data_IF_694044680190
#
_entry.id   IF_694044680190
#
_cell.length_a   1.000
_cell.length_b   1.000
_cell.length_c   1.000
_cell.angle_alpha   90.00
_cell.angle_beta   90.00
_cell.angle_gamma   90.00
#
_symmetry.space_group_name_H-M   'P 1'
#
loop_
_entity.id
_entity.type
_entity.pdbx_description
1 polymer ?
#
# COMPACT_ATOMS: atom_id res chain seq x y z
N UNK A 1 -10.94 -1.74 -19.08
CA UNK A 1 -10.33 -1.31 -17.70
C UNK A 1 -10.38 -2.89 -16.98
N UNK A 2 -9.52 -3.61 -15.67
CA UNK A 2 -9.42 -4.39 -15.29
C UNK A 2 -9.64 -3.82 -13.50
N UNK A 3 -9.97 -5.00 -13.26
CA UNK A 3 -10.22 -4.31 -11.36
C UNK A 3 -10.11 -6.28 -11.36
N UNK A 4 -9.36 -6.06 -9.91
CA UNK A 4 -8.81 -7.08 -9.52
C UNK A 4 -9.05 -7.25 -7.54
N UNK A 5 -9.79 -7.91 -7.23
CA UNK A 5 -10.26 -8.50 -5.93
C UNK A 5 -8.66 -8.69 -4.91
N UNK A 6 -8.13 -8.25 -4.04
CA UNK A 6 -7.44 -8.83 -3.25
C UNK A 6 -7.92 -9.09 -1.35
N UNK A 7 -7.10 -10.60 -1.56
CA UNK A 7 -7.18 -11.53 -1.58
C UNK A 7 -6.95 -10.95 0.59
N UNK A 8 -7.86 -10.74 1.08
CA UNK A 8 -6.91 -10.22 2.56
C UNK A 8 -6.98 -11.49 3.11
N UNK A 9 -5.58 -11.43 3.63
CA UNK A 9 -5.41 -13.19 4.56
C UNK A 9 -6.34 -12.93 6.10
N UNK A 10 -7.29 -13.95 6.17
CA UNK A 10 -8.14 -14.14 7.71
C UNK A 10 -6.76 -13.53 9.17
N UNK A 11 -5.60 -13.75 9.25
CA UNK A 11 -5.54 -13.07 10.19
C UNK A 11 -5.14 -11.70 10.29
N UNK A 12 -5.05 -10.93 9.10
CA UNK A 12 -4.83 -9.66 8.93
C UNK A 12 -6.46 -8.70 9.30
N UNK A 13 -7.13 -9.96 9.47
CA UNK A 13 -9.18 -9.37 9.11
C UNK A 13 -9.78 -10.28 9.83
N UNK A 14 -9.46 -10.77 11.46
CA UNK A 14 -10.15 -11.35 12.01
C UNK A 14 -11.55 -12.36 11.69
N UNK A 15 -12.29 -11.31 11.45
CA UNK A 15 -13.51 -10.87 11.14
C UNK A 15 -14.36 -11.04 9.94
N UNK A 16 -13.49 -11.37 8.28
CA UNK A 16 -13.36 -11.05 7.60
C UNK A 16 -14.36 -9.60 7.26
N UNK A 17 -14.01 -8.68 7.90
CA UNK A 17 -15.04 -7.64 8.13
C UNK A 17 -14.64 -6.44 6.80
N UNK A 18 -13.19 -6.60 6.23
CA UNK A 18 -12.54 -6.12 5.39
C UNK A 18 -13.11 -6.52 4.08
N UNK A 19 -13.15 -5.78 2.99
CA UNK A 19 -13.07 -5.77 1.43
C UNK A 19 -11.95 -5.21 0.80
N UNK A 20 -11.19 -5.65 -0.44
CA UNK A 20 -10.27 -4.67 -0.88
C UNK A 20 -9.76 -5.13 -2.26
N UNK A 21 -9.86 -3.91 -2.81
CA UNK A 21 -10.54 -3.94 -4.60
C UNK A 21 -9.07 -3.09 -5.40
N UNK A 22 -8.28 -3.09 -6.24
CA UNK A 22 -7.70 -2.52 -6.81
C UNK A 22 -8.26 -2.49 -8.58
N UNK A 23 -8.19 -1.37 -9.19
CA UNK A 23 -8.80 -0.99 -10.48
C UNK A 23 -7.50 -0.14 -11.54
N UNK A 24 -6.90 -0.83 -12.41
CA UNK A 24 -6.06 -0.03 -13.36
C UNK A 24 -6.76 0.33 -14.55
N UNK A 25 -6.06 1.55 -14.95
CA UNK A 25 -6.26 1.87 -16.01
C UNK A 25 -6.32 1.08 -17.50
N UNK A 26 -7.26 1.45 -18.88
CA UNK A 26 -7.38 0.63 -19.61
C UNK A 26 -5.70 1.17 -20.38
N UNK A 27 -5.50 2.08 -20.10
CA UNK A 27 -3.77 1.67 -20.57
C UNK A 27 -2.43 1.24 -20.01
N UNK A 28 -2.96 0.55 -19.32
CA UNK A 28 -1.96 -0.50 -19.11
C UNK A 28 -2.69 -1.75 -18.87
N UNK A 29 -1.61 -2.79 -18.77
CA UNK A 29 -1.71 -4.47 -18.14
C UNK A 29 -1.07 -4.58 -17.03
N UNK A 30 -1.95 -5.66 -16.58
CA UNK A 30 -1.53 -6.10 -14.88
C UNK A 30 -0.17 -7.16 -15.99
N UNK A 31 1.03 -7.23 -15.39
CA UNK A 31 1.90 -8.19 -15.54
C UNK A 31 2.19 -8.86 -13.96
N UNK A 32 1.25 -10.31 -13.85
CA UNK A 32 1.59 -11.07 -12.79
C UNK A 32 3.06 -11.61 -12.86
N UNK A 33 3.96 -10.73 -12.17
CA UNK A 33 5.08 -11.33 -11.79
C UNK A 33 5.26 -12.23 -10.82
N UNK A 34 4.61 -12.74 -10.10
CA UNK A 34 4.49 -13.96 -9.20
C UNK A 34 3.45 -14.80 -9.33
N UNK A 35 3.02 -15.63 -9.25
CA UNK A 35 1.64 -16.79 -9.34
C UNK A 35 1.58 -16.64 -7.64
N UNK A 36 1.58 -16.32 -6.53
CA UNK A 36 0.91 -16.12 -5.39
C UNK A 36 -0.20 -15.09 -5.36
N UNK A 37 -0.98 -15.58 -6.08
CA UNK A 37 -2.44 -14.88 -6.29
C UNK A 37 -2.98 -14.36 -5.01
N UNK A 38 -2.56 -13.03 -4.73
CA UNK A 38 -2.87 -12.15 -3.26
C UNK A 38 -4.42 -11.68 -4.31
N UNK A 39 -4.22 -11.37 -5.65
CA UNK A 39 -5.23 -10.76 -6.68
C UNK A 39 -5.37 -11.26 -7.27
N UNK A 40 -7.09 -11.72 -7.50
CA UNK A 40 -7.77 -12.04 -8.60
C UNK A 40 -8.20 -10.78 -9.63
N UNK A 41 -7.73 -11.28 -10.29
CA UNK A 41 -8.44 -10.08 -11.37
C UNK A 41 -9.44 -10.30 -12.41
N UNK A 42 -10.20 -9.75 -12.64
CA UNK A 42 -11.55 -9.67 -13.44
C UNK A 42 -11.38 -8.76 -14.86
N UNK A 43 -11.72 -9.19 -15.47
CA UNK A 43 -12.35 -7.54 -16.82
C UNK A 43 -13.48 -7.69 -16.14
N UNK A 44 -13.71 -5.95 -15.82
CA UNK A 44 -14.98 -5.58 -15.96
C UNK A 44 -15.38 -4.12 -16.75
N UNK A 45 -16.09 -4.12 -17.50
CA UNK A 45 -16.84 -3.55 -19.00
C UNK A 45 -17.70 -3.18 -18.17
N UNK A 46 -18.22 -2.70 -16.96
CA UNK A 46 -19.59 -2.62 -16.46
C UNK A 46 -19.83 -1.18 -15.76
N UNK A 47 -18.26 -1.02 -15.18
CA UNK A 47 -18.35 0.09 -14.51
C UNK A 47 -17.47 1.57 -15.08
N UNK A 48 -17.22 0.92 -16.56
CA UNK A 48 -16.51 2.16 -16.27
C UNK A 48 -16.93 3.47 -16.99
N UNK A 49 -18.40 3.58 -16.90
CA UNK A 49 -18.92 4.64 -17.60
C UNK A 49 -20.09 4.91 -16.25
N UNK A 50 -20.03 4.65 -15.61
CA UNK A 50 -20.65 5.26 -14.24
C UNK A 50 -20.66 6.55 -14.24
N UNK A 51 -22.25 7.63 -14.64
CA UNK A 51 -22.49 8.95 -15.10
C UNK A 51 -22.25 9.60 -13.98
N UNK A 52 -21.85 9.05 -12.23
CA UNK A 52 -22.25 9.93 -11.41
C UNK A 52 -20.32 9.76 -10.57
N UNK A 53 -19.32 8.69 -11.50
CA UNK A 53 -18.12 8.92 -11.18
C UNK A 53 -17.55 10.04 -12.32
N UNK A 54 -18.03 9.58 -13.52
CA UNK A 54 -17.64 10.59 -14.59
C UNK A 54 -17.86 12.11 -14.76
N UNK A 55 -18.93 12.74 -14.03
CA UNK A 55 -19.62 13.47 -13.95
C UNK A 55 -18.63 14.02 -12.62
N UNK A 56 -18.44 13.85 -11.24
CA UNK A 56 -17.37 14.22 -10.43
C UNK A 56 -16.12 14.30 -10.82
N UNK A 57 -15.68 13.23 -11.58
CA UNK A 57 -13.74 13.47 -12.45
C UNK A 57 -14.11 14.64 -12.98
N UNK A 58 -14.97 14.72 -13.67
CA UNK A 58 -14.76 15.89 -15.02
C UNK A 58 -15.09 17.13 -14.25
N UNK A 59 -15.04 17.49 -13.07
CA UNK A 59 -14.63 18.59 -11.90
C UNK A 59 -13.56 18.64 -11.11
N UNK A 60 -12.45 18.20 -11.62
CA UNK A 60 -11.31 17.61 -11.07
C UNK A 60 -10.19 18.17 -11.98
N UNK A 61 -9.18 18.80 -11.69
CA UNK A 61 -7.56 18.78 -12.99
C UNK A 61 -7.56 17.49 -13.12
N UNK A 62 -7.24 17.46 -15.02
CA UNK A 62 -7.02 16.90 -15.73
C UNK A 62 -6.09 15.56 -15.24
N UNK A 63 -4.96 15.60 -14.79
CA UNK A 63 -4.08 14.68 -13.94
C UNK A 63 -5.23 13.64 -12.95
N UNK A 64 -6.42 14.56 -11.94
CA UNK A 64 -6.38 13.88 -11.01
C UNK A 64 -7.71 12.98 -11.43
N UNK A 65 -8.57 13.11 -12.92
CA UNK A 65 -9.40 12.75 -13.30
C UNK A 65 -9.58 11.26 -13.38
N UNK A 66 -8.43 10.38 -13.99
CA UNK A 66 -8.05 9.06 -14.21
C UNK A 66 -8.07 8.25 -12.86
N UNK A 67 -6.87 8.66 -12.02
CA UNK A 67 -6.44 8.21 -10.57
C UNK A 67 -8.29 8.33 -9.71
N UNK A 68 -8.71 8.97 -9.94
CA UNK A 68 -10.14 9.35 -9.43
C UNK A 68 -10.96 7.97 -9.60
N UNK A 69 -11.63 7.96 -10.90
CA UNK A 69 -12.30 7.61 -11.88
C UNK A 69 -11.90 5.96 -10.60
N UNK A 70 -10.46 5.32 -11.18
CA UNK A 70 -9.97 3.86 -11.05
C UNK A 70 -10.31 4.05 -9.22
N UNK A 71 -9.78 4.74 -8.49
CA UNK A 71 -10.36 4.76 -6.85
C UNK A 71 -11.69 4.88 -6.52
N UNK A 72 -12.22 4.95 -7.23
CA UNK A 72 -14.02 5.12 -7.25
C UNK A 72 -14.52 3.48 -8.20
N UNK A 73 -13.95 3.30 -8.64
CA UNK A 73 -14.46 2.25 -9.19
C UNK A 73 -13.96 1.23 -8.35
N UNK A 74 -12.62 1.16 -7.65
CA UNK A 74 -12.44 -0.01 -6.48
C UNK A 74 -13.53 -0.02 -5.64
N UNK A 75 -13.47 1.37 -5.16
CA UNK A 75 -14.61 1.48 -4.13
C UNK A 75 -15.97 0.67 -4.13
N UNK A 76 -16.47 1.23 -5.22
CA UNK A 76 -17.57 0.69 -5.94
C UNK A 76 -17.77 -1.36 -5.90
N UNK A 77 -16.68 -2.06 -6.37
CA UNK A 77 -16.46 -3.31 -5.76
C UNK A 77 -16.76 -3.26 -4.16
N UNK A 78 -15.32 -3.04 -3.84
CA UNK A 78 -15.29 -3.43 -2.29
C UNK A 78 -16.40 -3.04 -1.59
N UNK A 79 -17.18 -1.57 -1.45
CA UNK A 79 -18.76 -1.76 -0.71
C UNK A 79 -19.73 -2.77 -1.30
N UNK A 80 -19.92 -3.07 -2.52
CA UNK A 80 -20.36 -3.90 -2.97
C UNK A 80 -20.93 -5.15 -2.80
N UNK A 81 -19.27 -5.92 -2.70
CA UNK A 81 -18.84 -6.88 -1.91
C UNK A 81 -19.05 -6.98 -0.43
N UNK A 82 -19.15 -5.91 0.09
CA UNK A 82 -19.43 -5.71 1.75
C UNK A 82 -20.71 -5.83 1.98
N UNK A 83 -21.46 -5.38 1.22
CA UNK A 83 -22.92 -5.10 1.45
C UNK A 83 -23.82 -6.30 0.73
N UNK A 84 -22.72 -6.90 0.06
CA UNK A 84 -24.13 -8.24 -0.18
C UNK A 84 -23.44 -9.54 0.90
N UNK A 85 -22.31 -9.81 1.76
CA UNK A 85 -22.27 -10.22 2.57
C UNK A 85 -23.15 -9.86 3.86
N UNK A 86 -23.46 -9.19 4.17
CA UNK A 86 -24.34 -8.31 5.05
C UNK A 86 -26.01 -8.68 4.71
N UNK A 87 -25.94 -9.71 3.69
CA UNK A 87 -27.64 -9.82 3.19
C UNK A 87 -28.59 -8.90 2.75
N UNK A 88 -27.61 -7.27 2.52
CA UNK A 88 -28.59 -6.35 2.45
C UNK A 88 -28.43 -6.02 0.61
N UNK A 89 -28.19 -7.51 0.40
CA UNK A 89 -28.38 -7.15 -1.63
C UNK A 89 -28.26 -8.58 -1.79
N UNK A 90 -29.18 -9.02 -2.80
CA UNK A 90 -29.20 -10.20 -3.69
C UNK A 90 -27.99 -9.71 -4.25
N UNK A 91 -27.02 -10.84 -4.55
CA UNK A 91 -25.54 -10.51 -5.49
C UNK A 91 -26.31 -9.92 -7.13
N UNK A 92 -26.26 -8.55 -6.59
CA UNK A 92 -26.20 -7.86 -7.88
C UNK A 92 -24.83 -8.12 -8.65
N UNK A 93 -25.72 -8.59 -9.86
CA UNK A 93 -24.52 -8.85 -10.74
C UNK A 93 -23.63 -7.36 -11.08
N UNK A 94 -23.62 -6.76 -10.63
CA UNK A 94 -22.97 -5.00 -11.06
C UNK A 94 -23.12 -4.59 -9.87
N UNK A 95 -21.93 -4.10 -9.48
CA UNK A 95 -21.51 -3.24 -8.25
C UNK A 95 -22.32 -1.98 -8.47
N UNK A 96 -23.06 -1.31 -7.02
CA UNK A 96 -23.18 -0.38 -7.41
C UNK A 96 -22.18 1.07 -7.25
N UNK A 97 -22.27 2.28 -8.43
CA UNK A 97 -21.58 3.46 -8.97
C UNK A 97 -21.06 3.87 -7.17
N UNK A 98 -20.42 3.82 -6.72
CA UNK A 98 -20.03 4.91 -5.29
C UNK A 98 -18.98 5.66 -6.12
N UNK A 99 -19.33 7.03 -6.04
CA UNK A 99 -18.66 8.40 -6.27
C UNK A 99 -18.34 9.18 -5.18
N UNK A 100 -18.28 8.54 -3.55
CA UNK A 100 -18.37 9.62 -2.59
C UNK A 100 -17.34 9.86 -2.56
N UNK A 101 -17.52 10.36 -0.90
CA UNK A 101 -15.77 11.06 -0.19
C UNK A 101 -15.98 9.80 1.19
N UNK A 102 -15.16 9.41 1.76
CA UNK A 102 -15.02 8.59 2.87
C UNK A 102 -16.34 8.94 4.11
N UNK A 103 -16.29 9.78 4.31
CA UNK A 103 -17.72 10.76 5.10
C UNK A 103 -18.45 10.28 4.16
N UNK A 104 -19.34 10.62 3.32
CA UNK A 104 -20.19 10.02 2.80
C UNK A 104 -20.48 8.64 2.64
N UNK A 105 -19.58 7.47 2.97
CA UNK A 105 -19.06 5.89 2.84
C UNK A 105 -19.85 5.83 4.32
N UNK A 106 -19.26 6.15 5.38
CA UNK A 106 -19.84 6.23 6.83
C UNK A 106 -21.37 6.34 6.65
N UNK A 107 -21.27 7.61 6.68
CA UNK A 107 -23.07 8.33 6.70
C UNK A 107 -23.90 7.78 5.85
N UNK A 108 -23.90 7.39 4.77
CA UNK A 108 -25.01 7.15 3.98
C UNK A 108 -25.10 5.40 3.31
N UNK A 109 -23.83 4.65 4.00
CA UNK A 109 -24.02 3.32 4.02
C UNK A 109 -23.28 2.13 5.09
N UNK A 110 -22.91 3.02 6.40
CA UNK A 110 -22.10 2.24 7.59
C UNK A 110 -21.05 2.00 7.48
N UNK A 111 -20.29 2.22 6.34
CA UNK A 111 -19.03 2.05 5.66
C UNK A 111 -17.39 2.45 5.77
N UNK A 112 -16.53 2.17 6.80
CA UNK A 112 -15.85 2.53 6.98
C UNK A 112 -14.42 2.73 5.36
N UNK A 113 -14.12 3.63 4.94
CA UNK A 113 -13.64 3.70 3.48
C UNK A 113 -12.29 3.87 3.75
N UNK A 114 -11.34 3.24 3.22
CA UNK A 114 -9.68 3.78 2.40
C UNK A 114 -9.34 3.83 1.16
N UNK A 115 -8.72 4.99 0.38
CA UNK A 115 -8.81 5.23 -0.78
C UNK A 115 -6.83 5.84 -0.88
N UNK A 116 -6.80 5.23 -2.09
CA UNK A 116 -5.57 5.47 -2.68
C UNK A 116 -5.55 5.33 -4.11
N UNK A 117 -4.38 6.15 -5.44
CA UNK A 117 -4.29 5.61 -6.21
C UNK A 117 -3.08 6.53 -6.69
N UNK A 118 -2.58 6.10 -7.48
CA UNK A 118 -1.49 6.36 -8.77
C UNK A 118 -1.77 6.71 -10.05
N UNK A 119 -1.33 6.89 -11.04
CA UNK A 119 -1.84 7.70 -12.44
C UNK A 119 -2.76 6.79 -13.43
N UNK A 120 -2.05 5.25 -12.78
CA UNK A 120 -2.78 4.39 -13.46
C UNK A 120 -3.43 3.41 -12.96
N UNK A 121 -3.56 3.30 -11.36
CA UNK A 121 -4.17 2.25 -10.78
C UNK A 121 -4.75 2.91 -9.12
N UNK A 122 -6.21 2.71 -9.04
CA UNK A 122 -6.61 2.73 -8.34
C UNK A 122 -6.69 1.64 -7.04
N UNK A 123 -7.15 1.72 -5.80
CA UNK A 123 -7.55 0.74 -4.93
C UNK A 123 -8.31 1.76 -3.81
N UNK A 124 -8.88 0.70 -3.29
CA UNK A 124 -10.13 0.64 -2.17
C UNK A 124 -10.26 -0.54 -1.34
N UNK A 125 -9.94 -0.12 -0.13
CA UNK A 125 -10.78 -1.05 1.43
C UNK A 125 -11.60 -0.62 1.98
N UNK A 126 -12.78 -1.30 1.96
CA UNK A 126 -14.10 -0.92 2.35
C UNK A 126 -14.33 -1.86 4.29
N UNK A 127 -14.70 -1.45 4.93
CA UNK A 127 -15.08 -2.55 6.20
C UNK A 127 -16.39 -1.98 6.91
N UNK A 128 -16.74 -2.65 7.75
CA UNK A 128 -17.89 -2.44 8.63
C UNK A 128 -17.89 -1.43 9.70
N UNK A 129 -18.83 -0.32 9.98
CA UNK A 129 -18.53 0.58 11.17
C UNK A 129 -19.22 -0.21 12.33
N UNK A 130 -20.15 -1.00 12.03
CA UNK A 130 -20.13 -2.12 12.87
C UNK A 130 -20.16 -3.68 13.25
N UNK A 131 -19.35 -4.11 13.45
CA UNK A 131 -18.98 -5.13 13.19
C UNK A 131 -20.36 -6.30 14.03
N UNK A 132 -21.45 -7.02 13.68
CA UNK A 132 -22.54 -7.33 14.48
C UNK A 132 -22.33 -8.98 14.44
N UNK A 133 -21.16 -8.98 14.89
CA UNK A 133 -20.66 -10.15 15.84
C UNK A 133 -20.95 -9.55 17.15
N UNK A 134 -21.53 -10.95 17.82
CA UNK A 134 -22.21 -10.52 18.71
C UNK A 134 -21.21 -10.46 20.02
N UNK A 135 -21.53 -9.72 20.75
CA UNK A 135 -20.21 -8.84 21.81
C UNK A 135 -20.81 -9.83 22.69
N UNK A 136 -19.10 -10.87 22.82
CA UNK A 136 -19.09 -11.28 23.97
C UNK A 136 -18.52 -10.10 24.92
N UNK A 137 -18.91 -9.69 26.47
CA UNK A 137 -18.97 -8.99 27.44
C UNK A 137 -17.42 -8.48 27.93
N UNK A 138 -16.74 -7.91 26.88
CA UNK A 138 -15.28 -7.56 27.21
C UNK A 138 -14.77 -6.81 25.74
N UNK A 139 -15.59 -5.69 25.53
CA UNK A 139 -15.12 -5.50 23.72
C UNK A 139 -13.57 -5.39 23.68
N UNK A 140 -13.29 -6.22 22.70
CA UNK A 140 -12.39 -6.05 22.50
C UNK A 140 -12.20 -4.65 20.97
N UNK A 141 -10.63 -4.05 20.80
CA UNK A 141 -10.86 -2.92 19.89
C UNK A 141 -11.71 -3.08 18.78
N UNK A 142 -11.94 -2.28 17.94
CA UNK A 142 -12.41 -2.78 16.58
C UNK A 142 -11.21 -2.73 15.35
N UNK A 143 -11.11 -3.33 14.84
CA UNK A 143 -10.02 -3.45 13.69
C UNK A 143 -10.13 -2.06 12.59
N UNK A 144 -9.39 -0.72 12.58
CA UNK A 144 -9.72 -0.50 11.63
C UNK A 144 -8.51 -0.63 10.90
N UNK A 145 -8.38 0.13 9.44
CA UNK A 145 -7.47 -0.21 8.18
C UNK A 145 -7.27 1.06 7.58
N UNK A 146 -6.12 0.94 7.10
CA UNK A 146 -5.36 1.85 5.81
C UNK A 146 -4.91 1.38 4.58
N UNK A 147 -4.88 1.51 3.09
CA UNK A 147 -4.38 0.89 2.60
C UNK A 147 -3.81 2.13 1.48
N UNK A 148 -2.91 1.80 1.19
CA UNK A 148 -1.85 3.22 0.14
C UNK A 148 -1.33 2.06 -1.09
N UNK A 149 -0.89 3.09 -2.10
CA UNK A 149 -0.59 2.73 -3.31
C UNK A 149 0.28 3.50 -3.81
N UNK A 150 2.14 3.11 -4.25
CA UNK A 150 2.64 4.30 -4.62
C UNK A 150 3.15 3.47 -5.55
N UNK A 151 3.68 4.47 -7.13
CA UNK A 151 4.14 4.35 -7.81
C UNK A 151 6.01 4.57 -7.84
N UNK A 152 6.94 3.10 -7.74
CA UNK A 152 8.03 3.19 -7.42
C UNK A 152 8.90 4.39 -8.53
N UNK A 153 8.48 4.24 -9.95
CA UNK A 153 9.40 5.74 -10.93
C UNK A 153 8.79 6.75 -10.07
N UNK A 154 7.71 7.21 -9.85
CA UNK A 154 7.07 8.83 -9.21
C UNK A 154 7.77 9.05 -7.45
N UNK A 155 7.96 7.77 -6.75
CA UNK A 155 9.23 7.81 -5.48
C UNK A 155 10.31 8.18 -6.32
N UNK A 156 11.10 7.32 -7.14
CA UNK A 156 12.48 7.31 -7.90
C UNK A 156 12.50 9.33 -8.02
N UNK A 157 11.83 9.51 -9.26
CA UNK A 157 11.88 10.82 -9.75
C UNK A 157 11.86 11.85 -8.17
N UNK A 158 10.88 11.64 -7.50
CA UNK A 158 10.99 12.67 -6.15
C UNK A 158 12.03 12.78 -5.52
N UNK A 159 12.76 11.60 -4.97
CA UNK A 159 13.87 11.03 -4.71
C UNK A 159 15.45 11.96 -5.40
N UNK A 160 15.81 11.86 -6.61
CA UNK A 160 16.61 12.42 -7.32
C UNK A 160 16.19 13.96 -7.42
N UNK A 161 14.86 14.25 -7.60
CA UNK A 161 15.02 16.15 -7.44
C UNK A 161 14.88 16.30 -6.39
N UNK A 162 14.56 16.26 -5.09
CA UNK A 162 14.85 16.71 -3.60
C UNK A 162 15.23 15.77 -2.81
N UNK A 163 16.76 15.37 -3.05
CA UNK A 163 17.36 14.40 -2.23
C UNK A 163 17.24 14.99 -0.80
N UNK A 164 17.49 16.46 -0.18
CA UNK A 164 17.53 16.47 1.04
C UNK A 164 16.24 16.51 1.92
N UNK A 165 15.39 16.48 1.00
CA UNK A 165 13.41 15.87 1.69
C UNK A 165 13.39 14.55 1.79
N UNK A 166 13.87 13.65 1.03
CA UNK A 166 13.89 12.14 1.09
C UNK A 166 14.68 11.76 2.70
N UNK A 167 15.59 12.32 2.58
CA UNK A 167 16.64 12.04 3.70
C UNK A 167 15.79 12.38 5.35
N UNK A 168 15.30 13.55 5.53
CA UNK A 168 14.71 14.33 6.28
C UNK A 168 12.94 13.51 6.30
N UNK A 169 13.01 12.84 5.64
CA UNK A 169 11.53 11.82 5.73
C UNK A 169 11.88 10.06 6.04
N UNK A 170 13.42 9.69 5.50
CA UNK A 170 13.51 8.55 5.89
C UNK A 170 14.61 8.16 7.12
N UNK A 171 15.12 8.97 7.55
CA UNK A 171 16.21 8.61 8.78
C UNK A 171 16.21 9.61 9.87
N UNK A 172 15.85 9.11 11.22
CA UNK A 172 15.58 10.41 12.00
C UNK A 172 16.63 10.65 12.80
N UNK A 173 17.92 10.48 12.51
CA UNK A 173 19.53 10.45 12.87
C UNK A 173 20.11 10.78 12.50
N UNK A 174 20.58 11.05 11.22
CA UNK A 174 21.61 11.58 10.59
C UNK A 174 21.78 12.72 10.63
N UNK A 175 23.13 13.58 11.14
CA UNK A 175 22.79 15.22 11.22
C UNK A 175 23.53 15.29 9.40
N UNK A 176 22.93 16.40 8.96
CA UNK A 176 23.62 17.09 7.88
C UNK A 176 24.70 17.33 7.52
N UNK A 177 25.83 16.55 7.18
CA UNK A 177 26.65 16.91 6.86
C UNK A 177 27.20 17.00 5.30
N UNK A 178 27.42 18.68 4.58
CA UNK A 178 27.72 19.26 3.81
C UNK A 178 28.42 18.73 2.76
N UNK A 179 28.22 18.62 1.50
CA UNK A 179 28.32 18.73 0.34
C UNK A 179 28.26 16.24 0.10
N UNK A 180 26.79 17.04 -1.15
CA UNK A 180 26.69 15.63 -1.96
C UNK A 180 26.66 16.45 -3.30
N UNK A 181 27.73 16.09 -3.90
CA UNK A 181 28.20 16.46 -5.64
C UNK A 181 27.59 15.33 -6.13
N UNK A 182 26.46 16.24 -7.16
CA UNK A 182 25.40 15.05 -8.34
C UNK A 182 26.61 15.04 -9.01
N UNK A 183 26.09 13.54 -9.42
CA UNK A 183 26.39 12.70 -10.73
C UNK A 183 27.41 11.88 -9.99
N UNK A 184 27.40 10.57 -8.81
CA UNK A 184 28.55 9.35 -9.06
C UNK A 184 27.76 8.31 -8.32
N UNK A 185 28.18 7.35 -8.57
CA UNK A 185 27.73 5.49 -8.58
C UNK A 185 27.77 5.32 -6.58
N UNK A 186 28.72 6.46 -5.95
CA UNK A 186 28.38 6.32 -4.73
C UNK A 186 27.44 7.14 -4.01
N UNK A 187 25.74 7.68 -4.79
CA UNK A 187 24.96 7.86 -4.32
C UNK A 187 23.94 6.59 -3.86
N UNK A 188 24.28 5.15 -4.83
CA UNK A 188 23.61 3.92 -4.74
C UNK A 188 23.84 3.19 -2.80
N UNK A 189 25.84 3.57 -2.70
CA UNK A 189 25.42 2.96 -1.28
C UNK A 189 25.25 3.86 0.04
N UNK A 190 25.70 4.91 -0.46
CA UNK A 190 25.11 5.91 0.36
C UNK A 190 23.94 5.69 0.90
N UNK A 191 23.18 5.78 -0.36
CA UNK A 191 21.57 5.63 -0.12
C UNK A 191 21.11 4.13 0.25
N UNK A 192 21.63 2.83 0.29
CA UNK A 192 21.63 1.70 0.43
C UNK A 192 22.16 1.78 2.68
N UNK A 193 23.16 2.76 2.66
CA UNK A 193 23.17 2.86 3.96
C UNK A 193 22.67 3.83 4.79
N UNK A 194 21.89 5.03 3.94
CA UNK A 194 21.08 5.70 4.87
C UNK A 194 19.49 4.84 4.84
N UNK A 195 19.42 3.65 4.23
CA UNK A 195 18.16 2.67 4.55
C UNK A 195 18.70 1.61 5.74
N UNK A 196 19.61 1.32 6.34
CA UNK A 196 20.25 0.77 6.56
C UNK A 196 20.05 -0.75 6.32
N UNK A 197 20.44 -0.98 5.01
CA UNK A 197 20.83 -2.37 4.38
C UNK A 197 22.07 -2.99 4.50
N UNK A 198 21.87 -4.14 5.24
CA UNK A 198 23.07 -4.23 5.41
C UNK A 198 23.95 -5.43 4.21
N UNK A 199 25.41 -4.77 4.65
CA UNK A 199 26.81 -4.31 3.59
C UNK A 199 26.47 -6.35 2.67
N UNK A 200 26.69 -7.14 3.78
CA UNK A 200 26.61 -8.46 3.14
C UNK A 200 25.50 -9.01 2.22
N UNK A 201 24.44 -7.88 2.16
CA UNK A 201 22.84 -8.22 1.06
C UNK A 201 23.24 -7.97 -0.30
N UNK A 202 24.17 -6.61 -0.08
CA UNK A 202 24.55 -5.75 -0.94
C UNK A 202 25.09 -6.77 -2.53
N UNK A 203 26.15 -7.56 -1.77
CA UNK A 203 27.19 -8.64 -2.71
C UNK A 203 26.46 -9.65 -3.15
N UNK A 204 25.38 -10.38 -2.58
CA UNK A 204 25.46 -11.98 -3.01
C UNK A 204 23.76 -11.94 -2.96
N UNK A 205 22.95 -11.80 -2.27
CA UNK A 205 21.39 -11.73 -2.09
C UNK A 205 21.00 -10.64 -3.11
N UNK A 206 21.16 -9.50 -3.49
CA UNK A 206 21.35 -8.67 -4.30
C UNK A 206 21.37 -9.35 -5.72
N UNK A 207 22.56 -10.02 -5.83
CA UNK A 207 22.72 -10.75 -7.16
C UNK A 207 21.91 -11.80 -7.23
N UNK A 208 21.03 -12.32 -6.91
CA UNK A 208 20.29 -13.51 -6.82
C UNK A 208 18.51 -12.42 -6.83
N UNK A 209 18.29 -11.94 -6.45
CA UNK A 209 17.18 -10.48 -6.31
C UNK A 209 17.06 -9.90 -7.56
N UNK A 210 18.39 -9.55 -8.28
CA UNK A 210 18.30 -8.83 -9.38
C UNK A 210 18.33 -9.47 -10.69
N UNK A 211 18.90 -10.70 -10.26
CA UNK A 211 18.45 -12.17 -11.49
C UNK A 211 17.29 -11.90 -12.01
N UNK A 212 16.35 -12.32 -10.74
CA UNK A 212 15.32 -12.50 -10.52
C UNK A 212 14.03 -10.99 -10.95
N UNK A 213 14.62 -9.99 -10.61
CA UNK A 213 14.16 -8.93 -10.93
C UNK A 213 14.14 -8.20 -12.46
N UNK A 214 15.52 -8.91 -12.70
CA UNK A 214 15.75 -8.22 -14.16
C UNK A 214 14.89 -9.46 -14.77
N UNK A 215 14.97 -10.51 -15.11
CA UNK A 215 13.93 -11.58 -15.46
C UNK A 215 12.63 -11.00 -15.78
N UNK A 216 12.22 -10.14 -14.21
CA UNK A 216 10.80 -9.94 -14.26
C UNK A 216 10.56 -8.58 -14.94
N UNK A 217 11.44 -7.32 -15.13
CA UNK A 217 11.35 -6.45 -15.64
C UNK A 217 12.56 -5.82 -16.42
N UNK A 218 12.54 -6.30 -16.97
CA UNK A 218 13.89 -6.58 -18.59
C UNK A 218 13.74 -5.13 -19.14
N UNK A 219 12.57 -4.41 -19.18
CA UNK A 219 12.39 -2.61 -19.69
C UNK A 219 12.69 -1.86 -18.24
N UNK A 220 13.33 -2.30 -17.06
CA UNK A 220 13.47 -1.84 -16.20
C UNK A 220 15.48 -1.08 -16.51
N UNK A 221 16.00 -0.16 -16.95
CA UNK A 221 17.35 0.18 -17.47
C UNK A 221 17.59 1.30 -16.41
N UNK A 222 17.79 0.46 -15.26
CA UNK A 222 18.96 1.23 -13.92
C UNK A 222 19.73 0.63 -14.11
N UNK A 223 20.60 1.33 -14.05
CA UNK A 223 22.47 1.18 -13.75
C UNK A 223 22.68 0.35 -12.64
N UNK A 224 22.16 -0.14 -12.17
CA UNK A 224 22.27 -0.55 -10.65
C UNK A 224 21.25 -1.50 -10.02
N UNK A 225 21.25 -2.79 -9.79
CA UNK A 225 20.48 -3.37 -8.73
C UNK A 225 20.18 -2.79 -7.19
N UNK A 226 21.18 -2.31 -6.73
CA UNK A 226 20.91 -1.63 -5.56
C UNK A 226 20.37 -0.40 -5.66
N UNK A 227 20.09 -0.27 -6.35
CA UNK A 227 19.17 1.29 -6.58
C UNK A 227 17.57 0.58 -6.92
N UNK A 228 17.54 -0.10 -7.61
CA UNK A 228 15.79 -0.67 -7.97
C UNK A 228 15.17 -1.21 -6.65
N UNK A 229 16.57 -2.03 -5.92
CA UNK A 229 16.02 -2.34 -4.50
C UNK A 229 15.64 -1.96 -3.51
N UNK A 230 16.67 -0.33 -3.70
CA UNK A 230 16.39 0.87 -2.31
C UNK A 230 15.40 1.60 -2.66
N UNK A 231 14.83 1.93 -4.63
CA UNK A 231 13.60 2.78 -4.53
C UNK A 231 12.26 1.60 -4.27
N UNK A 232 12.73 0.49 -4.27
CA UNK A 232 11.47 -0.55 -3.92
C UNK A 232 11.14 -0.62 -2.43
N UNK A 233 12.23 -0.63 -1.10
CA UNK A 233 11.95 -0.17 -0.01
C UNK A 233 12.02 1.28 0.50
N UNK A 234 12.32 2.40 -0.12
CA UNK A 234 11.96 3.52 -0.17
C UNK A 234 10.04 3.89 -0.61
N UNK A 235 9.75 3.25 -1.44
CA UNK A 235 8.29 3.00 -2.15
C UNK A 235 7.21 2.12 -0.88
N UNK A 236 7.95 1.50 -0.32
CA UNK A 236 7.35 0.19 0.51
C UNK A 236 7.00 1.15 2.18
N UNK A 237 8.01 2.27 2.88
CA UNK A 237 8.00 2.92 3.55
C UNK A 237 7.90 4.38 3.52
N UNK A 238 7.57 4.62 2.19
CA UNK A 238 6.46 5.91 1.95
C UNK A 238 5.16 5.46 1.75
N UNK A 239 4.58 4.24 1.73
CA UNK A 239 2.97 3.74 1.66
C UNK A 239 2.94 3.42 3.01
N UNK A 240 3.90 2.78 3.42
CA UNK A 240 3.00 2.38 5.11
C UNK A 240 3.03 3.84 6.31
N UNK A 241 4.14 4.69 5.44
CA UNK A 241 3.97 6.28 6.30
C UNK A 241 2.60 7.05 6.23
N UNK A 242 2.29 6.91 5.01
CA UNK A 242 0.45 7.21 4.12
C UNK A 242 -0.53 6.34 5.13
N UNK A 243 -0.08 4.92 4.74
CA UNK A 243 -1.39 4.26 5.39
C UNK A 243 -1.18 5.00 7.09
N UNK A 244 -0.72 5.22 7.95
CA UNK A 244 -0.45 5.62 9.56
C UNK A 244 -1.01 7.00 9.62
N UNK A 245 -1.15 7.98 8.26
CA UNK A 245 -1.68 8.88 8.46
C UNK A 245 -2.91 9.27 8.02
N UNK A 246 -3.45 8.24 7.27
CA UNK A 246 -4.33 7.81 6.93
C UNK A 246 -5.29 7.11 8.23
N UNK A 247 -4.86 6.48 9.34
CA UNK A 247 -5.50 5.60 10.26
C UNK A 247 -5.60 6.43 11.55
N UNK A 248 -4.83 7.82 11.34
CA UNK A 248 -4.80 8.79 12.19
C UNK A 248 -6.20 10.11 11.75
N UNK A 249 -5.78 10.26 10.17
CA UNK A 249 -7.01 11.26 9.66
C UNK A 249 -6.20 12.25 9.09
N UNK A 250 -6.42 12.94 8.18
CA UNK A 250 -5.98 14.03 7.53
C UNK A 250 -5.33 15.13 8.17
N UNK A 251 -5.82 15.64 9.54
CA UNK A 251 -5.44 16.36 10.18
C UNK A 251 -3.96 16.81 10.71
N UNK A 252 -3.46 15.26 10.77
CA UNK A 252 -1.88 14.91 11.39
C UNK A 252 -1.26 14.75 10.41
N UNK A 253 -0.94 15.38 9.21
CA UNK A 253 0.07 15.19 8.20
C UNK A 253 0.89 15.70 8.26
N UNK A 254 1.56 15.60 9.44
CA UNK A 254 3.09 15.75 9.76
C UNK A 254 3.18 14.31 10.55
N UNK A 255 3.71 13.49 10.31
CA UNK A 255 4.11 12.24 10.55
C UNK A 255 5.25 11.61 10.17
N UNK A 256 6.46 11.29 11.28
CA UNK A 256 8.16 11.03 10.73
C UNK A 256 7.89 9.71 9.96
N UNK A 257 8.45 9.46 9.29
CA UNK A 257 8.45 8.20 8.37
C UNK A 257 9.30 6.88 9.08
N UNK A 258 10.20 7.38 10.24
CA UNK A 258 10.82 6.57 10.63
C UNK A 258 10.06 6.03 12.21
N UNK A 259 9.11 6.51 12.63
CA UNK A 259 8.34 6.02 13.85
C UNK A 259 7.66 4.91 13.59
N UNK A 260 7.67 4.02 12.46
CA UNK A 260 7.47 2.75 12.32
C UNK A 260 8.65 1.49 12.39
N UNK A 261 8.82 1.00 13.13
CA UNK A 261 9.85 -0.32 13.60
C UNK A 261 9.57 -1.37 13.35
N UNK A 262 10.26 -2.50 12.54
CA UNK A 262 9.50 -3.55 12.34
C UNK A 262 9.43 -4.51 13.98
N UNK A 263 9.04 -5.18 14.41
CA UNK A 263 9.30 -5.85 15.40
C UNK A 263 9.79 -7.33 14.83
N UNK A 264 11.11 -7.26 14.76
CA UNK A 264 12.14 -7.97 13.64
C UNK A 264 11.50 -9.91 13.70
N UNK A 265 10.87 -10.07 14.62
CA UNK A 265 9.99 -11.58 15.11
C UNK A 265 9.28 -11.92 13.90
N UNK A 266 10.14 -12.51 12.48
CA UNK A 266 8.89 -13.72 12.08
C UNK A 266 8.52 -14.36 12.77
N UNK A 267 7.19 -14.41 12.96
CA UNK A 267 6.17 -15.31 13.80
C UNK A 267 7.15 -16.81 13.84
N UNK A 268 7.94 -16.80 14.75
CA UNK A 268 8.19 -18.46 15.10
C UNK A 268 6.87 -19.76 14.61
N UNK A 269 6.87 -20.04 13.77
CA UNK A 269 6.01 -20.84 13.20
C UNK A 269 5.15 -21.05 11.92
N UNK A 270 5.31 -20.17 10.88
CA UNK A 270 4.36 -20.05 9.87
C UNK A 270 5.57 -19.90 8.61
N UNK A 271 5.65 -20.93 7.96
CA UNK A 271 5.65 -21.06 6.67
C UNK A 271 4.96 -19.92 5.57
N UNK A 272 6.10 -18.96 5.10
CA UNK A 272 5.30 -18.00 4.15
C UNK A 272 5.23 -19.57 2.90
N UNK A 273 4.44 -19.58 2.26
CA UNK A 273 4.25 -20.72 0.92
C UNK A 273 4.48 -19.35 -0.33
N UNK A 274 6.28 -19.77 -1.27
CA UNK A 274 6.73 -19.11 -1.57
C UNK A 274 8.13 -19.17 -1.71
N UNK A 275 8.69 -19.61 -2.63
CA UNK A 275 10.24 -19.47 -2.51
C UNK A 275 11.70 -18.37 -2.27
N UNK A 276 10.76 -17.58 -1.88
CA UNK A 276 11.91 -15.94 -1.38
C UNK A 276 11.63 -16.15 -0.37
N UNK A 277 12.11 -17.48 1.03
CA UNK A 277 12.23 -17.69 1.97
C UNK A 277 13.70 -17.73 2.87
N UNK A 278 14.67 -17.25 1.81
CA UNK A 278 16.19 -17.10 2.39
C UNK A 278 16.19 -15.84 2.17
N UNK A 279 16.61 -15.32 3.38
CA UNK A 279 17.71 -14.41 4.01
C UNK A 279 17.76 -12.90 3.38
N UNK A 280 16.95 -12.36 3.77
CA UNK A 280 17.04 -10.76 4.06
C UNK A 280 17.22 -10.53 5.55
N UNK A 281 17.58 -9.85 6.07
CA UNK A 281 17.60 -9.36 7.62
C UNK A 281 16.29 -8.67 7.73
N UNK A 282 15.99 -9.24 8.73
CA UNK A 282 14.21 -8.48 9.66
C UNK A 282 14.05 -7.11 9.53
N UNK A 283 14.99 -6.11 9.09
CA UNK A 283 14.83 -4.80 8.67
C UNK A 283 14.20 -4.73 7.40
N UNK A 284 14.33 -5.69 6.63
CA UNK A 284 14.13 -5.65 5.11
C UNK A 284 12.77 -6.13 4.64
N UNK A 285 12.07 -5.02 4.18
CA UNK A 285 10.46 -5.57 3.90
C UNK A 285 10.62 -6.37 2.77
N UNK A 286 10.35 -7.69 2.65
CA UNK A 286 10.31 -8.46 1.47
C UNK A 286 8.27 -8.09 1.31
N UNK A 287 8.25 -8.24 -0.34
CA UNK A 287 6.70 -8.37 -0.72
C UNK A 287 6.14 -9.63 -0.22
N UNK A 288 4.78 -9.47 -0.74
CA UNK A 288 3.67 -10.41 -0.27
C UNK A 288 3.83 -10.75 1.66
N UNK A 289 4.57 -10.09 2.39
CA UNK A 289 4.90 -10.31 3.36
C UNK A 289 4.12 -10.01 4.45
N UNK A 290 3.45 -10.49 5.37
CA UNK A 290 2.83 -9.73 6.73
C UNK A 290 3.52 -9.44 7.59
N UNK A 291 4.12 -8.28 8.25
CA UNK A 291 4.68 -7.80 9.32
C UNK A 291 3.67 -7.71 10.45
N UNK A 292 4.94 -7.56 11.18
CA UNK A 292 3.73 -6.70 12.99
C UNK A 292 4.81 -5.94 12.85
N UNK A 293 4.35 -4.92 13.07
CA UNK A 293 5.42 -3.25 13.49
C UNK A 293 4.54 -2.16 14.27
N UNK A 294 5.34 -1.67 14.88
CA UNK A 294 5.95 -0.48 16.38
C UNK A 294 5.37 0.93 15.70
N UNK A 295 4.19 1.39 16.02
CA UNK A 295 4.52 2.98 16.33
C UNK A 295 5.64 3.43 17.14
N UNK A 296 6.08 4.16 16.71
CA UNK A 296 7.74 4.16 18.14
C UNK A 296 7.74 6.04 17.96
N UNK A 297 8.16 6.76 18.96
CA UNK A 297 8.51 8.30 18.90
C UNK A 297 7.83 8.92 19.62
N UNK A 298 7.39 10.22 19.10
CA UNK A 298 6.18 11.23 19.52
C UNK A 298 4.82 11.23 18.98
N UNK A 299 4.95 9.84 17.30
CA UNK A 299 3.74 9.33 16.73
C UNK A 299 3.18 8.48 17.31
N UNK A 300 3.82 7.81 18.06
CA UNK A 300 3.52 6.51 19.49
C UNK A 300 2.13 7.25 20.20
N UNK A 301 2.54 8.83 20.46
CA UNK A 301 1.79 9.43 21.21
C UNK A 301 0.02 9.81 21.09
N UNK A 302 0.81 10.55 19.64
CA UNK A 302 -0.28 10.68 18.81
C UNK A 302 -1.69 9.84 18.51
N UNK A 303 -0.85 8.03 18.09
CA UNK A 303 -1.83 7.22 17.92
C UNK A 303 -2.54 6.73 19.22
N UNK A 304 -2.29 6.98 20.85
CA UNK A 304 -2.87 6.30 21.92
C UNK A 304 -3.69 7.14 22.33
N UNK A 305 -3.52 8.34 22.18
CA UNK A 305 -4.34 9.99 22.00
C UNK A 305 -5.69 10.02 21.22
N UNK A 306 -5.12 9.00 19.76
CA UNK A 306 -6.56 8.82 19.22
C UNK A 306 -7.44 7.83 19.19
N UNK A 307 -6.91 6.99 20.17
CA UNK A 307 -7.38 5.48 20.77
C UNK A 307 -6.73 4.55 19.79
N UNK A 308 -5.91 4.53 19.15
CA UNK A 308 -5.47 3.67 18.11
C UNK A 308 -4.35 2.73 19.44
N UNK A 309 -4.28 1.86 19.34
CA UNK A 309 -3.05 1.45 19.43
C UNK A 309 -1.92 0.96 18.43
N UNK A 310 -0.67 1.15 19.03
CA UNK A 310 0.62 1.84 18.13
C UNK A 310 0.89 0.10 17.82
N UNK A 311 0.43 -0.66 17.54
CA UNK A 311 0.73 -2.04 16.95
C UNK A 311 -0.13 -2.51 15.80
N UNK A 312 0.95 -2.05 14.70
CA UNK A 312 0.23 -2.37 12.94
C UNK A 312 0.55 -4.09 12.84
N UNK A 313 -0.38 -4.30 11.83
CA UNK A 313 -0.08 -5.44 11.13
C UNK A 313 -0.26 -4.61 9.72
N UNK A 314 0.92 -4.99 8.90
CA UNK A 314 1.12 -5.02 7.42
C UNK A 314 1.46 -5.66 6.39
N UNK A 315 0.83 -5.71 5.51
CA UNK A 315 0.89 -6.30 4.52
C UNK A 315 1.00 -5.42 3.40
N UNK A 316 2.06 -5.30 2.89
CA UNK A 316 2.93 -4.60 1.90
C UNK A 316 3.57 -5.80 0.16
N UNK A 317 2.90 -5.50 -1.06
CA UNK A 317 3.03 -6.42 -2.18
C UNK A 317 3.55 -5.24 -3.41
N UNK A 318 3.86 -5.93 -4.44
CA UNK A 318 5.05 -5.15 -5.37
C UNK A 318 3.85 -5.95 -6.17
N UNK A 319 3.29 -5.06 -7.71
CA UNK A 319 2.58 -5.11 -8.51
C UNK A 319 3.42 -4.79 -9.89
N UNK A 320 3.20 -4.62 -11.08
CA UNK A 320 3.91 -4.55 -12.33
C UNK A 320 2.74 -4.02 -13.19
N UNK A 321 2.10 -2.28 -13.24
CA UNK A 321 1.72 -2.36 -14.89
C UNK A 321 2.64 -2.30 -15.99
N UNK A 322 2.06 -3.03 -16.95
CA UNK A 322 2.71 -2.33 -18.11
C UNK A 322 2.08 -1.42 -19.25
N UNK A 323 2.19 -0.21 -19.46
CA UNK A 323 1.61 0.71 -20.33
C UNK A 323 1.16 0.12 -21.37
N UNK A 324 0.73 0.32 -22.56
CA UNK A 324 0.59 0.40 -23.91
C UNK A 324 1.92 0.41 -24.94
N UNK A 325 2.48 1.60 -24.33
CA UNK A 325 3.49 2.16 -24.51
C UNK A 325 4.52 0.95 -24.21
N UNK A 326 4.82 0.14 -23.51
CA UNK A 326 5.29 -0.71 -23.06
C UNK A 326 6.34 -0.52 -21.79
N UNK A 327 5.91 0.48 -21.24
CA UNK A 327 7.10 1.23 -19.86
C UNK A 327 6.29 0.02 -18.83
N UNK A 328 6.92 -0.45 -18.11
CA UNK A 328 6.81 -1.25 -16.74
C UNK A 328 6.63 -0.12 -15.81
N UNK A 329 5.64 -0.13 -15.13
CA UNK A 329 5.38 0.83 -13.78
C UNK A 329 5.47 -0.25 -12.34
N UNK A 330 6.69 -0.46 -11.58
CA UNK A 330 6.38 -1.36 -10.35
C UNK A 330 5.30 -0.15 -9.52
N UNK A 331 4.74 -0.81 -9.15
CA UNK A 331 3.90 -0.40 -7.88
C UNK A 331 3.86 -0.80 -6.34
N UNK A 332 3.95 -0.04 -5.03
CA UNK A 332 4.31 -0.93 -4.21
C UNK A 332 2.42 -1.45 -3.72
N UNK A 333 1.74 -1.73 -3.00
CA UNK A 333 0.37 -1.49 -2.41
C UNK A 333 0.54 -1.79 -1.14
N UNK A 334 0.19 -0.98 -0.30
CA UNK A 334 0.58 -1.35 1.48
C UNK A 334 -0.71 -1.19 2.19
N UNK A 335 -0.99 -1.98 3.05
CA UNK A 335 -2.09 -1.72 3.53
C UNK A 335 -1.87 -2.60 5.23
N UNK A 336 -2.25 -1.27 6.38
CA UNK A 336 -2.18 -1.07 7.39
C UNK A 336 -3.20 -1.56 8.23
N UNK A 337 -2.97 -2.32 9.52
CA UNK A 337 -4.36 -2.41 10.07
C UNK A 337 -3.57 -2.48 11.69
N UNK A 338 -4.84 -1.40 12.77
CA UNK A 338 -4.54 -1.98 14.13
C UNK A 338 -5.89 -1.68 15.15
N UNK A 339 -5.70 -1.94 16.18
CA UNK A 339 -6.84 -2.05 17.30
C UNK A 339 -7.32 -0.33 17.22
N UNK A 340 -8.65 0.14 17.31
CA UNK A 340 -9.43 1.30 17.54
C UNK A 340 -10.06 0.78 18.98
N UNK A 341 -9.61 1.07 19.92
CA UNK A 341 -9.96 1.33 21.77
C UNK A 341 -11.38 1.80 21.62
N UNK A 342 -12.54 1.64 22.08
CA UNK A 342 -13.34 2.79 22.77
C UNK A 342 -13.10 3.62 23.59
N UNK A 343 -13.20 4.99 22.87
CA UNK A 343 -13.09 6.25 23.80
C UNK A 343 -14.16 6.52 24.54
#
# INVERSE_FOLDING_TARGET
>A
MRVGRFLIPHFFDNDDSGSCFLATSPKCVVEEICPNNSVVWSADERLLEAKTIVDRAAALHHAHQEPFKLSRIAASHAMSCLLARKGHATLQETPFAFSGTREEALRDYGTHLSLSHETFIGGALAWSANPTGTHSTGSPGMTVFALDIVDVLDVERVSCRFPERMRRLLTPRVPLYDSFLENDHSNNEDLARELCIPAELLSSTLDSENTLMKASYPSFSVLHPLYTVSQCILAQRWSLRECCVKLLGIPHRAFNYACVECDGGMPEGRQGCGGFQRSLPSGLWHPNTLYVTRVVGEERAVFKSRGLVPHLQVISMFKCLKTLEGELRPVVVTMASCKRLSC
#
